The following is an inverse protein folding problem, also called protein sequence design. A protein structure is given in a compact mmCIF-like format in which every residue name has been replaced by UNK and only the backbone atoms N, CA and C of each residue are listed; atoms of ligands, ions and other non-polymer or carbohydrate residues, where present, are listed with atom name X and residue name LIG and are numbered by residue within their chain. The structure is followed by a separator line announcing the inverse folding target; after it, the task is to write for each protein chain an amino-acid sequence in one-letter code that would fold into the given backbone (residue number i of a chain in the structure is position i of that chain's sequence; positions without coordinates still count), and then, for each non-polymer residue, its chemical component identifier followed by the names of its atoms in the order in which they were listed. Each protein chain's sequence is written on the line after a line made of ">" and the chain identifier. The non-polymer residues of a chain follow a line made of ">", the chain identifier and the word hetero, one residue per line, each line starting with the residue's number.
data_IF_650522297333
#
_entry.id   IF_650522297333
#
_cell.length_a   1.000
_cell.length_b   1.000
_cell.length_c   1.000
_cell.angle_alpha   90.00
_cell.angle_beta   90.00
_cell.angle_gamma   90.00
#
_symmetry.space_group_name_H-M   'P 1'
#
loop_
_entity.id
_entity.type
_entity.pdbx_description
1 polymer ?
#
# COMPACT_ATOMS: atom_id res chain seq x y z
N UNK A 1 31.85 40.71 28.84
CA UNK A 1 31.37 40.35 27.39
C UNK A 1 32.09 39.08 27.37
N UNK A 2 32.76 37.92 28.43
CA UNK A 2 33.24 36.61 28.93
C UNK A 2 32.51 35.64 29.11
N UNK A 3 31.00 36.42 29.95
CA UNK A 3 30.55 35.36 30.54
C UNK A 3 28.98 34.90 29.66
N UNK A 4 28.85 35.71 28.41
CA UNK A 4 27.77 35.34 27.37
C UNK A 4 28.27 33.80 26.58
N UNK A 5 29.65 33.40 26.16
CA UNK A 5 30.10 32.57 25.67
C UNK A 5 29.95 31.17 26.05
N UNK A 6 30.80 30.99 27.50
CA UNK A 6 30.19 29.92 27.95
C UNK A 6 28.83 29.05 28.25
N UNK A 7 27.88 30.31 28.00
CA UNK A 7 26.63 29.29 28.19
C UNK A 7 25.92 28.82 26.93
N UNK A 8 26.52 29.79 25.94
CA UNK A 8 26.04 29.37 23.96
C UNK A 8 26.30 28.06 23.95
N UNK A 9 28.21 27.73 24.35
CA UNK A 9 28.58 26.34 24.38
C UNK A 9 28.16 25.31 25.21
N UNK A 10 27.80 25.32 26.19
CA UNK A 10 27.27 24.60 26.97
C UNK A 10 25.80 24.25 26.22
N UNK A 11 24.92 25.13 25.67
CA UNK A 11 23.88 24.81 24.98
C UNK A 11 24.01 24.41 23.92
N UNK A 12 24.87 24.41 22.90
CA UNK A 12 25.35 23.54 21.64
C UNK A 12 25.78 22.46 22.19
N UNK A 13 26.75 22.06 23.10
CA UNK A 13 27.38 20.56 23.77
C UNK A 13 26.02 19.67 24.37
N UNK A 14 24.94 20.38 25.19
CA UNK A 14 23.70 19.82 25.09
C UNK A 14 23.00 19.29 23.91
N UNK A 15 22.80 20.33 22.86
CA UNK A 15 21.78 19.52 21.88
C UNK A 15 23.05 18.81 21.25
N UNK A 16 24.11 18.61 20.97
CA UNK A 16 24.61 17.59 20.08
C UNK A 16 24.56 16.36 21.04
N UNK A 17 24.35 16.05 22.27
CA UNK A 17 24.00 14.88 23.01
C UNK A 17 22.99 14.30 23.10
N UNK A 18 21.54 15.46 22.43
CA UNK A 18 20.36 15.19 22.37
C UNK A 18 19.89 14.19 21.13
N UNK A 19 21.07 14.59 20.26
CA UNK A 19 20.63 13.92 18.97
C UNK A 19 21.40 12.45 18.60
N UNK A 20 21.61 11.94 19.54
CA UNK A 20 22.31 10.75 19.43
C UNK A 20 21.63 9.27 20.35
N UNK A 21 20.27 9.56 20.67
CA UNK A 21 19.21 9.33 21.41
C UNK A 21 17.88 8.71 20.03
N UNK A 22 18.12 9.50 18.73
CA UNK A 22 16.73 9.92 18.25
C UNK A 22 17.42 8.06 16.95
N UNK A 23 16.62 7.02 17.23
CA UNK A 23 16.88 5.94 16.63
C UNK A 23 16.22 5.90 15.18
N UNK A 24 16.36 5.62 13.84
CA UNK A 24 15.90 5.44 12.72
C UNK A 24 14.67 4.93 13.10
N UNK A 25 13.26 5.48 12.62
CA UNK A 25 12.19 4.74 12.54
C UNK A 25 11.79 3.68 11.45
N UNK A 26 12.81 3.49 10.56
CA UNK A 26 12.82 3.01 9.64
C UNK A 26 14.31 2.03 8.95
N UNK A 27 14.08 0.79 8.54
CA UNK A 27 14.84 -0.40 8.41
C UNK A 27 14.77 -0.40 6.60
N UNK A 28 14.46 0.18 5.57
CA UNK A 28 14.47 0.13 4.06
C UNK A 28 15.55 0.00 3.67
N UNK A 29 17.21 0.86 3.90
CA UNK A 29 17.88 1.40 3.59
C UNK A 29 18.99 0.50 4.79
N UNK A 30 19.77 -1.04 3.61
CA UNK A 30 20.41 -1.50 5.04
C UNK A 30 22.18 -1.93 4.57
N UNK A 31 22.68 -2.16 5.22
CA UNK A 31 24.03 -2.53 4.83
C UNK A 31 24.38 -3.84 3.86
N UNK A 32 24.65 -4.44 3.30
CA UNK A 32 24.85 -5.63 2.43
C UNK A 32 24.54 -6.93 3.65
N UNK A 33 25.26 -7.00 4.54
CA UNK A 33 25.72 -8.31 5.49
C UNK A 33 24.02 -8.29 6.08
N UNK A 34 23.17 -7.21 6.44
CA UNK A 34 22.06 -7.19 6.89
C UNK A 34 20.73 -7.37 6.04
N UNK A 35 20.84 -6.85 4.95
CA UNK A 35 20.10 -7.12 4.04
C UNK A 35 20.52 -8.66 3.26
N UNK A 36 21.48 -9.44 3.60
CA UNK A 36 21.28 -10.44 3.36
C UNK A 36 21.06 -11.76 4.56
N UNK A 37 21.24 -11.00 5.30
CA UNK A 37 20.27 -11.78 6.75
C UNK A 37 18.89 -11.51 6.95
N UNK A 38 18.20 -10.82 6.65
CA UNK A 38 17.01 -10.48 6.45
C UNK A 38 16.52 -11.42 5.36
N UNK A 39 16.71 -11.26 3.84
CA UNK A 39 16.19 -11.73 2.70
C UNK A 39 16.39 -13.77 3.13
N UNK A 40 17.18 -14.00 3.24
CA UNK A 40 17.44 -15.43 4.17
C UNK A 40 16.11 -15.89 5.18
N UNK A 41 16.50 -14.89 6.25
CA UNK A 41 15.48 -14.83 7.47
C UNK A 41 14.12 -14.87 6.88
N UNK A 42 13.82 -14.11 5.73
CA UNK A 42 11.95 -13.81 5.53
C UNK A 42 12.06 -15.62 4.43
N UNK A 43 12.92 -15.76 3.51
CA UNK A 43 12.91 -16.70 2.64
C UNK A 43 12.48 -18.23 3.42
N UNK A 44 12.36 -18.16 5.33
CA UNK A 44 12.57 -19.37 5.76
C UNK A 44 10.56 -19.75 6.63
N UNK A 45 10.25 -18.25 6.45
CA UNK A 45 8.95 -18.22 6.91
C UNK A 45 7.68 -17.87 5.49
N UNK A 46 6.87 -18.24 5.55
CA UNK A 46 5.52 -18.16 4.62
C UNK A 46 4.23 -17.26 5.25
N UNK A 47 4.75 -16.79 6.29
CA UNK A 47 3.22 -15.63 6.75
C UNK A 47 4.10 -14.43 7.79
N UNK A 48 3.71 -13.30 7.46
CA UNK A 48 3.73 -12.22 7.78
C UNK A 48 2.84 -11.12 8.15
N UNK A 49 3.39 -10.17 8.20
CA UNK A 49 2.03 -8.97 9.15
C UNK A 49 2.92 -8.04 8.98
N UNK A 50 2.56 -7.02 7.60
CA UNK A 50 3.09 -5.70 7.07
C UNK A 50 1.90 -4.24 8.52
N UNK A 51 2.10 -3.87 9.08
CA UNK A 51 2.02 -3.31 9.88
C UNK A 51 3.33 -1.81 10.80
N UNK A 52 2.96 -0.79 10.61
CA UNK A 52 3.97 0.62 11.09
C UNK A 52 3.15 1.23 12.59
N UNK A 53 3.67 0.69 13.22
CA UNK A 53 2.76 0.98 15.15
C UNK A 53 2.48 2.41 15.38
N UNK A 54 3.39 3.50 14.30
CA UNK A 54 3.39 5.01 14.68
C UNK A 54 2.32 5.45 13.48
N UNK A 55 1.77 5.00 12.83
CA UNK A 55 1.19 5.50 11.37
C UNK A 55 -0.18 5.38 12.32
N UNK A 56 -0.47 6.18 12.01
CA UNK A 56 -2.20 6.68 12.87
C UNK A 56 -3.28 6.19 11.73
N UNK A 57 -3.37 5.48 10.73
CA UNK A 57 -4.18 4.61 9.82
C UNK A 57 -4.10 3.79 9.36
N UNK A 58 -2.63 2.80 9.68
CA UNK A 58 -2.09 1.95 9.32
C UNK A 58 -3.25 0.44 9.89
N UNK A 59 -3.85 -0.40 8.77
CA UNK A 59 -4.16 -1.51 9.35
C UNK A 59 -3.35 -2.51 9.15
N UNK A 60 -3.28 -3.15 10.28
CA UNK A 60 -2.44 -4.63 10.05
C UNK A 60 -2.77 -5.89 8.72
N UNK A 61 -1.90 -5.85 8.13
CA UNK A 61 -2.44 -6.17 7.14
C UNK A 61 -1.10 -8.19 6.70
N UNK A 62 -2.21 -9.17 6.90
CA UNK A 62 -1.49 -10.62 6.92
C UNK A 62 -1.19 -10.91 5.23
N UNK A 63 0.21 -11.02 5.38
CA UNK A 63 0.54 -11.69 4.19
C UNK A 63 0.98 -13.37 3.98
N UNK A 64 0.93 -13.66 2.40
CA UNK A 64 1.62 -14.74 2.34
C UNK A 64 3.34 -14.35 2.09
N UNK A 65 4.07 -14.89 2.33
CA UNK A 65 5.60 -14.58 1.59
C UNK A 65 5.70 -15.73 0.61
N UNK A 66 5.98 -15.85 -0.68
CA UNK A 66 6.76 -16.60 -1.65
C UNK A 66 7.87 -16.55 -1.71
N UNK A 67 8.61 -15.58 -1.60
CA UNK A 67 9.94 -15.46 -1.77
C UNK A 67 10.49 -14.16 -1.15
N UNK A 68 12.19 -13.77 -0.60
CA UNK A 68 12.31 -13.01 -0.88
C UNK A 68 13.99 -12.20 -1.46
N UNK A 69 14.24 -11.20 -1.41
CA UNK A 69 16.04 -11.11 -2.25
C UNK A 69 16.54 -9.98 -1.70
N UNK A 70 17.45 -9.54 -1.78
CA UNK A 70 18.08 -8.65 -1.55
C UNK A 70 18.48 -7.70 -2.95
N UNK A 71 18.20 -5.97 -3.12
CA UNK A 71 19.32 -5.93 -4.57
C UNK A 71 19.67 -4.23 -3.88
N UNK A 72 20.82 -3.49 -4.46
CA UNK A 72 21.49 -2.93 -4.47
C UNK A 72 20.29 -1.43 -4.74
N UNK A 73 20.34 -0.74 -3.67
CA UNK A 73 19.79 0.69 -4.22
C UNK A 73 20.18 1.22 -5.50
N UNK A 74 19.53 1.86 -6.34
CA UNK A 74 19.98 2.44 -7.74
C UNK A 74 21.14 3.79 -7.41
N UNK A 75 20.41 4.33 -6.88
CA UNK A 75 21.04 5.95 -6.51
C UNK A 75 22.22 5.65 -5.21
N UNK A 76 22.09 5.06 -4.79
CA UNK A 76 23.08 4.75 -3.25
C UNK A 76 23.72 3.78 -3.31
N UNK A 77 24.84 3.55 -3.81
CA UNK A 77 25.70 2.78 -4.14
C UNK A 77 25.84 1.57 -3.01
N UNK A 78 25.91 2.26 -1.36
CA UNK A 78 26.39 1.51 -0.72
C UNK A 78 25.30 0.91 0.73
N UNK A 79 24.05 1.14 0.00
CA UNK A 79 22.97 0.28 0.84
C UNK A 79 22.30 -0.79 -0.29
N UNK A 80 21.41 -1.50 0.36
CA UNK A 80 20.52 -2.57 0.11
C UNK A 80 19.29 -2.86 0.36
N UNK A 81 18.28 -2.57 -0.05
CA UNK A 81 17.05 -3.20 0.41
C UNK A 81 16.85 -4.63 0.31
N UNK A 82 15.81 -4.86 1.23
CA UNK A 82 14.78 -6.16 0.94
C UNK A 82 13.94 -6.27 0.23
N UNK A 83 13.54 -7.09 -0.77
CA UNK A 83 12.43 -7.16 -1.45
C UNK A 83 11.67 -8.96 -1.38
N UNK A 84 10.32 -8.51 -1.12
CA UNK A 84 9.23 -9.69 -1.17
C UNK A 84 8.75 -9.97 -2.65
N UNK A 85 8.58 -11.20 -2.63
CA UNK A 85 7.45 -11.36 -3.75
C UNK A 85 6.17 -12.08 -2.50
N UNK A 86 4.78 -11.70 -2.80
CA UNK A 86 3.84 -12.17 -1.86
C UNK A 86 2.70 -11.82 -2.17
N UNK A 87 1.62 -12.02 -1.51
CA UNK A 87 0.14 -12.45 -1.60
C UNK A 87 -0.71 -12.72 -0.47
N UNK A 88 -1.81 -12.58 -0.81
CA UNK A 88 -3.40 -12.54 0.14
C UNK A 88 -3.80 -14.10 -0.23
N UNK A 89 -4.21 -15.00 0.93
CA UNK A 89 -4.92 -16.01 0.67
C UNK A 89 -4.35 -17.06 0.12
N UNK A 90 -3.15 -16.81 -0.25
CA UNK A 90 -2.48 -17.71 -1.12
C UNK A 90 -2.00 -17.37 -2.56
N UNK A 91 -2.88 -16.63 -3.06
CA UNK A 91 -2.76 -15.57 -4.39
C UNK A 91 -1.88 -14.60 -4.47
N UNK A 92 -1.05 -15.14 -5.37
CA UNK A 92 0.42 -14.05 -5.61
C UNK A 92 -0.08 -12.97 -6.59
N UNK A 93 0.97 -11.73 -5.94
CA UNK A 93 0.41 -10.33 -6.10
C UNK A 93 1.81 -10.25 -7.77
N UNK A 94 1.96 -9.93 -8.48
CA UNK A 94 2.23 -9.46 -9.34
C UNK A 94 3.81 -8.38 -9.20
N UNK A 95 5.08 -9.01 -8.82
CA UNK A 95 5.98 -8.16 -8.54
C UNK A 95 6.91 -8.15 -7.54
N UNK A 96 7.72 -7.60 -7.21
CA UNK A 96 8.75 -7.40 -5.80
C UNK A 96 7.79 -5.93 -4.98
N UNK A 97 7.87 -6.42 -3.98
CA UNK A 97 7.66 -5.25 -2.83
C UNK A 97 8.71 -4.96 -1.99
N UNK A 98 9.75 -3.62 -2.14
CA UNK A 98 10.36 -3.30 -0.91
C UNK A 98 10.04 -2.96 0.04
N UNK A 99 10.49 -3.85 1.58
CA UNK A 99 9.45 -3.91 2.70
C UNK A 99 10.88 -2.75 3.50
N UNK A 100 10.17 -2.31 4.45
CA UNK A 100 10.82 -1.62 5.76
C UNK A 100 10.85 -3.18 6.87
N UNK A 101 11.88 -3.49 6.93
CA UNK A 101 12.28 -4.46 8.75
C UNK A 101 12.00 -4.35 9.56
N UNK A 102 11.47 -2.89 9.63
CA UNK A 102 11.28 -2.41 11.13
C UNK A 102 9.61 -3.21 11.05
N UNK A 103 8.73 -2.66 9.74
CA UNK A 103 7.25 -2.98 9.49
C UNK A 103 6.68 -4.23 9.23
N UNK A 104 7.80 -5.08 8.91
CA UNK A 104 7.53 -6.52 8.43
C UNK A 104 7.68 -6.96 9.78
N UNK A 105 6.34 -7.87 10.18
CA UNK A 105 6.55 -8.94 11.41
C UNK A 105 6.22 -10.23 11.05
N UNK A 106 7.11 -11.26 12.34
CA UNK A 106 7.13 -12.67 11.73
C UNK A 106 6.34 -13.15 13.32
N UNK A 107 5.18 -14.18 12.87
CA UNK A 107 5.09 -14.90 14.53
C UNK A 107 6.23 -15.65 15.11
N UNK A 108 7.02 -15.38 16.03
CA UNK A 108 8.03 -16.12 16.71
C UNK A 108 7.72 -16.55 17.97
N UNK A 109 7.53 -17.93 18.58
CA UNK A 109 6.74 -17.92 20.05
C UNK A 109 5.68 -16.98 20.78
N UNK A 110 4.64 -17.28 19.27
CA UNK A 110 3.53 -16.97 19.22
C UNK A 110 3.47 -15.57 19.32
N UNK A 111 4.39 -14.82 19.11
CA UNK A 111 4.69 -12.76 19.06
C UNK A 111 4.63 -12.58 17.40
N UNK A 112 3.71 -11.51 16.97
CA UNK A 112 4.52 -10.86 16.23
C UNK A 112 5.32 -10.03 16.26
N UNK A 113 6.64 -10.18 15.71
CA UNK A 113 8.13 -9.56 16.02
C UNK A 113 8.34 -8.87 15.17
N UNK A 114 8.37 -7.15 15.11
CA UNK A 114 9.36 -6.66 14.06
C UNK A 114 10.61 -7.37 13.82
N UNK A 115 10.67 -7.68 11.99
CA UNK A 115 11.86 -8.31 11.49
C UNK A 115 13.13 -7.85 12.05
N UNK A 116 13.14 -6.40 11.72
CA UNK A 116 14.47 -5.60 12.53
C UNK A 116 14.72 -6.22 13.53
N UNK A 117 14.03 -6.05 14.78
CA UNK A 117 14.13 -6.02 16.01
C UNK A 117 14.57 -7.73 16.64
N UNK A 118 13.63 -8.30 15.85
CA UNK A 118 14.22 -9.85 15.67
C UNK A 118 15.90 -10.09 15.75
N UNK A 119 16.12 -9.38 14.08
CA UNK A 119 17.27 -9.73 13.47
C UNK A 119 18.87 -8.85 14.70
N UNK A 120 18.21 -8.24 15.69
CA UNK A 120 19.56 -7.37 16.40
C UNK A 120 19.45 -6.04 15.75
N UNK A 121 18.85 -5.53 14.78
CA UNK A 121 18.66 -4.06 14.09
C UNK A 121 18.53 -3.09 14.93
N UNK A 122 18.91 -2.05 14.64
CA UNK A 122 18.54 -0.69 15.13
C UNK A 122 17.53 -0.17 14.36
N UNK A 123 16.68 -0.14 15.31
CA UNK A 123 15.18 0.18 14.47
C UNK A 123 13.96 0.87 15.99
N UNK A 124 12.84 1.42 15.44
CA UNK A 124 11.91 1.68 16.15
C UNK A 124 10.53 0.89 15.29
N UNK A 125 9.91 0.05 15.59
CA UNK A 125 8.50 -0.18 14.58
C UNK A 125 7.36 0.35 15.68
N UNK A 126 7.79 0.96 16.44
CA UNK A 126 6.45 1.73 17.40
C UNK A 126 5.06 0.77 18.25
N UNK A 127 5.83 0.01 17.97
CA UNK A 127 5.27 -1.43 18.51
C UNK A 127 5.45 -2.33 19.07
N UNK A 128 5.26 -2.79 20.58
CA UNK A 128 5.96 -3.74 20.73
C UNK A 128 5.43 -5.19 20.51
N UNK A 129 6.32 -6.52 20.27
CA UNK A 129 5.57 -7.86 19.93
C UNK A 129 4.22 -7.73 20.36
N UNK A 130 3.50 -8.26 19.63
CA UNK A 130 2.56 -8.28 19.92
C UNK A 130 1.47 -10.04 19.51
N UNK A 131 0.65 -9.99 20.55
CA UNK A 131 -0.11 -11.65 20.41
C UNK A 131 -0.96 -11.13 19.33
N UNK A 132 -1.85 -12.36 18.31
CA UNK A 132 -3.04 -12.22 17.83
C UNK A 132 -3.90 -13.26 18.51
N UNK A 133 -4.21 -12.45 20.10
CA UNK A 133 -5.26 -12.92 20.57
C UNK A 133 -6.21 -11.82 19.77
N UNK A 134 -7.44 -12.61 19.18
CA UNK A 134 -8.16 -11.51 18.32
C UNK A 134 -8.78 -10.87 19.65
N UNK A 135 -8.91 -9.45 20.25
CA UNK A 135 -9.93 -8.83 20.73
C UNK A 135 -10.91 -9.32 19.69
N UNK A 136 -11.57 -9.74 20.89
CA UNK A 136 -13.18 -9.96 20.73
C UNK A 136 -13.74 -8.55 19.71
N UNK A 137 -13.17 -8.71 18.45
CA UNK A 137 -13.70 -8.40 16.96
C UNK A 137 -15.25 -7.64 17.64
N UNK A 138 -15.59 -6.64 18.49
CA UNK A 138 -16.76 -6.25 18.20
C UNK A 138 -16.83 -5.97 16.75
N UNK A 139 -17.30 -6.59 16.32
CA UNK A 139 -17.83 -6.55 14.66
C UNK A 139 -16.70 -6.72 13.55
N UNK A 140 -16.57 -8.24 13.62
CA UNK A 140 -15.75 -8.58 11.98
C UNK A 140 -17.27 -8.00 11.10
N UNK A 141 -18.45 -7.23 11.17
CA UNK A 141 -19.23 -6.43 10.72
C UNK A 141 -18.76 -5.28 10.15
N UNK A 142 -17.77 -4.61 10.97
CA UNK A 142 -17.73 -3.26 11.12
C UNK A 142 -16.06 -3.28 9.82
N UNK A 143 -15.53 -4.30 9.21
CA UNK A 143 -15.13 -4.06 7.79
C UNK A 143 -16.26 -2.92 7.10
N UNK A 144 -15.92 -2.00 7.27
CA UNK A 144 -16.92 -1.22 6.08
C UNK A 144 -16.87 -2.09 4.94
N UNK A 145 -17.59 -2.76 4.63
CA UNK A 145 -18.42 -3.28 3.11
C UNK A 145 -17.50 -2.41 2.12
N UNK A 146 -16.21 -2.47 1.09
CA UNK A 146 -16.15 -1.89 0.23
C UNK A 146 -17.29 -1.14 -0.66
N UNK A 147 -18.08 -0.18 -0.49
CA UNK A 147 -19.24 0.23 -1.22
C UNK A 147 -18.96 -0.55 -2.69
N UNK A 148 -18.54 -1.00 -3.31
CA UNK A 148 -17.86 -1.18 -4.67
C UNK A 148 -18.02 -2.79 -4.53
N UNK A 149 -19.38 -3.29 -5.44
CA UNK A 149 -19.90 -4.61 -5.42
C UNK A 149 -19.37 -5.43 -7.15
N UNK A 150 -19.21 -6.61 -6.83
CA UNK A 150 -19.14 -7.06 -8.15
C UNK A 150 -20.33 -7.17 -9.06
N UNK A 151 -19.86 -6.29 -9.98
CA UNK A 151 -21.35 -6.85 -10.81
C UNK A 151 -21.02 -5.88 -12.06
N UNK A 152 -21.86 -5.50 -13.18
CA UNK A 152 -22.01 -4.56 -14.24
C UNK A 152 -22.77 -2.95 -13.81
N UNK A 153 -22.20 -2.21 -14.44
CA UNK A 153 -22.61 -0.78 -14.45
C UNK A 153 -22.57 -0.19 -15.20
N UNK A 154 -23.85 1.31 -15.60
CA UNK A 154 -23.95 1.22 -16.64
C UNK A 154 -24.09 3.20 -16.53
N UNK A 155 -23.75 3.49 -17.81
CA UNK A 155 -24.04 5.35 -17.18
C UNK A 155 -25.01 5.29 -17.95
N UNK A 156 -25.70 6.35 -17.33
CA UNK A 156 -27.34 6.98 -17.77
C UNK A 156 -27.50 8.22 -18.54
N UNK A 157 -26.75 7.85 -19.34
CA UNK A 157 -27.07 8.82 -20.64
C UNK A 157 -27.45 8.21 -21.74
N UNK A 158 -27.92 9.24 -23.15
CA UNK A 158 -29.15 8.65 -23.86
C UNK A 158 -28.46 8.53 -25.16
N UNK A 159 -27.06 9.29 -25.40
CA UNK A 159 -26.11 8.83 -26.19
C UNK A 159 -24.74 8.15 -25.87
N UNK A 160 -24.53 7.85 -24.82
CA UNK A 160 -23.29 6.91 -24.55
C UNK A 160 -23.29 5.41 -24.13
N UNK A 161 -23.11 4.66 -24.47
CA UNK A 161 -22.87 3.24 -23.93
C UNK A 161 -21.22 2.94 -23.13
N UNK A 162 -21.23 3.62 -21.97
CA UNK A 162 -20.16 3.18 -20.81
C UNK A 162 -20.83 2.07 -20.32
N UNK A 163 -19.63 0.94 -19.85
CA UNK A 163 -19.62 0.11 -18.89
C UNK A 163 -18.81 0.19 -18.20
N UNK A 164 -18.89 -0.11 -17.25
CA UNK A 164 -17.91 -0.60 -16.10
C UNK A 164 -18.42 -2.15 -15.00
N UNK A 165 -17.51 -2.40 -15.34
CA UNK A 165 -17.56 -4.20 -15.03
C UNK A 165 -16.32 -4.26 -13.77
N UNK A 166 -16.69 -4.49 -12.38
CA UNK A 166 -16.22 -4.88 -11.35
C UNK A 166 -16.25 -6.36 -11.19
N UNK A 167 -15.22 -6.79 -11.13
CA UNK A 167 -15.07 -8.41 -11.66
C UNK A 167 -14.61 -9.46 -10.27
N UNK A 168 -13.78 -8.94 -9.88
CA UNK A 168 -13.56 -9.22 -8.37
C UNK A 168 -12.93 -8.54 -7.76
N UNK A 169 -13.17 -8.12 -6.39
CA UNK A 169 -12.94 -7.62 -4.90
C UNK A 169 -11.96 -8.38 -4.15
N UNK A 170 -11.14 -7.41 -3.74
CA UNK A 170 -10.52 -7.76 -2.71
C UNK A 170 -10.52 -6.48 -1.26
N UNK A 171 -10.00 -7.01 -0.50
CA UNK A 171 -9.74 -6.14 0.74
C UNK A 171 -8.66 -4.73 0.15
N UNK A 172 -7.54 -5.17 -0.81
CA UNK A 172 -7.35 -3.89 -0.82
C UNK A 172 -7.77 -3.35 -2.26
N UNK A 173 -8.85 -3.63 -2.97
CA UNK A 173 -8.93 -3.21 -4.46
C UNK A 173 -9.80 -4.14 -4.98
N UNK A 174 -10.38 -3.99 -6.15
CA UNK A 174 -10.55 -5.01 -7.27
C UNK A 174 -10.15 -4.56 -8.27
N UNK A 175 -10.62 -5.72 -9.41
CA UNK A 175 -10.15 -5.86 -10.63
C UNK A 175 -11.46 -5.37 -10.99
N UNK A 176 -10.83 -4.21 -12.42
CA UNK A 176 -12.27 -4.03 -13.11
C UNK A 176 -11.70 -3.95 -15.13
N UNK A 177 -13.08 -3.71 -15.36
CA UNK A 177 -13.02 -3.33 -17.13
C UNK A 177 -13.83 -2.79 -17.05
N UNK A 178 -13.70 -1.48 -17.84
CA UNK A 178 -14.53 -0.04 -18.39
C UNK A 178 -14.57 -0.33 -19.80
N UNK A 179 -15.67 -0.23 -20.61
CA UNK A 179 -15.68 -0.27 -21.81
C UNK A 179 -17.05 1.02 -22.40
N UNK A 180 -15.92 1.71 -23.20
CA UNK A 180 -16.67 2.79 -23.87
C UNK A 180 -17.02 2.84 -25.58
N UNK A 181 -18.19 3.01 -25.78
CA UNK A 181 -18.74 3.28 -27.39
C UNK A 181 -19.83 4.39 -27.17
N UNK A 182 -19.56 4.92 -28.10
CA UNK A 182 -20.59 5.88 -28.66
C UNK A 182 -20.76 5.85 -30.28
N UNK A 183 -22.12 6.62 -30.69
CA UNK A 183 -22.02 6.63 -32.12
C UNK A 183 -20.99 7.84 -32.69
N UNK A 184 -20.47 8.23 -32.12
CA UNK A 184 -19.06 9.91 -32.55
C UNK A 184 -18.05 8.72 -32.79
N UNK A 185 -17.77 7.74 -32.78
CA UNK A 185 -16.23 7.27 -33.30
C UNK A 185 -15.60 7.09 -31.91
N UNK A 186 -16.30 7.03 -30.44
CA UNK A 186 -14.91 6.68 -29.33
C UNK A 186 -15.55 5.30 -28.77
N UNK A 187 -14.54 4.62 -29.10
CA UNK A 187 -14.82 3.11 -28.98
C UNK A 187 -13.72 2.67 -28.19
N UNK A 188 -13.75 2.12 -27.43
CA UNK A 188 -12.48 1.17 -26.65
C UNK A 188 -12.76 0.68 -25.25
N UNK A 189 -11.52 0.30 -24.49
CA UNK A 189 -11.55 -0.92 -23.48
C UNK A 189 -10.54 -0.28 -22.84
N UNK A 190 -10.52 -0.68 -21.25
CA UNK A 190 -9.46 -0.36 -20.27
C UNK A 190 -9.90 -1.62 -18.91
N UNK A 191 -8.85 -2.25 -18.53
CA UNK A 191 -9.11 -3.28 -17.45
C UNK A 191 -7.35 -3.12 -16.25
N UNK A 192 -7.84 -3.15 -15.44
CA UNK A 192 -6.50 -3.13 -14.66
C UNK A 192 -7.27 -3.71 -13.33
N UNK A 193 -6.33 -3.47 -11.78
CA UNK A 193 -6.76 -3.47 -10.43
C UNK A 193 -6.62 -2.13 -9.95
N UNK A 194 -7.53 -1.85 -9.93
CA UNK A 194 -7.62 -0.08 -8.72
C UNK A 194 -7.76 -0.93 -7.37
N UNK A 195 -6.73 0.20 -6.55
CA UNK A 195 -6.04 -0.44 -5.03
C UNK A 195 -7.15 0.98 -4.35
N UNK A 196 -7.35 0.27 -3.05
CA UNK A 196 -8.11 1.00 -2.14
C UNK A 196 -7.31 2.39 -1.29
N UNK A 197 -8.18 3.39 -1.44
CA UNK A 197 -7.05 4.22 -0.34
C UNK A 197 -7.69 4.21 0.75
N UNK A 198 -7.22 4.65 1.82
CA UNK A 198 -7.21 4.17 3.31
C UNK A 198 -8.24 4.49 3.91
N UNK A 199 -9.25 5.16 3.15
CA UNK A 199 -10.70 5.09 3.86
C UNK A 199 -11.57 4.02 3.43
N UNK A 200 -11.14 3.31 1.77
CA UNK A 200 -12.36 2.58 1.05
C UNK A 200 -13.15 2.75 0.42
N UNK A 201 -13.51 4.32 0.25
CA UNK A 201 -14.59 4.92 -0.24
C UNK A 201 -13.92 5.40 -1.77
N UNK A 202 -12.74 5.74 -1.74
CA UNK A 202 -12.28 5.82 -3.04
C UNK A 202 -10.45 4.53 -3.62
N UNK A 203 -11.06 4.14 -4.69
CA UNK A 203 -9.76 3.23 -5.28
C UNK A 203 -9.34 4.08 -6.35
N UNK A 204 -7.71 3.73 -6.79
CA UNK A 204 -6.99 4.56 -7.82
C UNK A 204 -6.57 2.91 -8.62
N UNK A 205 -6.45 3.50 -9.69
CA UNK A 205 -5.68 2.79 -10.81
C UNK A 205 -4.84 3.68 -11.37
N UNK A 206 -3.77 3.12 -11.80
CA UNK A 206 -2.29 4.16 -12.33
C UNK A 206 -2.25 3.25 -13.38
N UNK A 207 -2.03 4.11 -14.66
CA UNK A 207 -1.97 3.78 -15.58
C UNK A 207 -0.35 4.15 -15.97
N UNK A 208 0.50 3.76 -17.59
CA UNK A 208 1.91 3.87 -18.14
C UNK A 208 2.36 5.27 -18.24
N UNK A 209 1.33 6.41 -18.00
CA UNK A 209 1.89 7.60 -18.40
C UNK A 209 1.52 8.44 -17.28
N UNK A 210 1.48 8.11 -16.32
CA UNK A 210 0.70 9.51 -15.07
C UNK A 210 -0.67 9.49 -15.35
N UNK A 211 -1.36 8.59 -16.15
CA UNK A 211 -2.53 9.11 -15.67
C UNK A 211 -3.17 7.84 -14.46
N UNK A 212 -3.93 8.53 -13.79
CA UNK A 212 -4.73 7.84 -12.79
C UNK A 212 -6.17 8.10 -13.42
N UNK A 213 -7.03 6.57 -12.28
CA UNK A 213 -8.40 6.99 -12.64
C UNK A 213 -8.37 7.01 -11.09
N UNK A 214 -9.09 7.40 -10.78
CA UNK A 214 -10.18 7.34 -9.17
C UNK A 214 -11.87 6.97 -9.50
N UNK A 215 -12.33 5.92 -8.62
CA UNK A 215 -12.83 5.17 -8.69
C UNK A 215 -13.62 5.61 -7.11
N UNK A 216 -15.05 6.33 -7.07
CA UNK A 216 -15.75 6.96 -5.59
C UNK A 216 -16.77 6.30 -5.34
N UNK A 217 -17.11 5.81 -4.43
CA UNK A 217 -18.76 4.89 -3.89
C UNK A 217 -19.48 6.19 -3.36
N UNK A 218 -20.87 6.52 -4.17
CA UNK A 218 -21.58 7.58 -3.35
C UNK A 218 -22.37 7.02 -2.48
N UNK A 219 -22.79 7.36 -1.54
CA UNK A 219 -23.98 6.69 -0.58
C UNK A 219 -25.07 5.94 -1.50
N UNK A 220 -25.75 6.29 -2.15
CA UNK A 220 -26.52 5.97 -3.43
C UNK A 220 -25.92 4.26 -3.88
N UNK A 221 -24.96 4.17 -3.43
CA UNK A 221 -23.96 3.09 -4.34
C UNK A 221 -23.69 3.23 -5.82
N UNK A 222 -23.93 4.63 -6.19
CA UNK A 222 -23.20 4.67 -7.90
C UNK A 222 -21.77 5.26 -7.61
N UNK A 223 -21.32 4.61 -8.68
CA UNK A 223 -19.70 4.95 -8.49
C UNK A 223 -19.45 5.91 -9.47
N UNK A 224 -18.81 7.14 -9.14
CA UNK A 224 -18.19 8.25 -9.98
C UNK A 224 -17.02 7.28 -10.28
N UNK A 225 -16.70 7.43 -11.82
CA UNK A 225 -15.24 7.65 -11.88
C UNK A 225 -14.99 8.79 -12.45
N UNK A 226 -13.65 9.07 -11.88
CA UNK A 226 -13.13 10.14 -12.57
C UNK A 226 -11.18 10.13 -12.84
N UNK A 227 -10.61 10.64 -14.06
CA UNK A 227 -9.50 10.27 -14.81
C UNK A 227 -8.96 11.98 -14.75
N UNK A 228 -7.50 11.84 -13.69
CA UNK A 228 -6.26 12.59 -14.01
C UNK A 228 -5.46 12.29 -14.98
N UNK A 229 -5.26 13.10 -16.08
CA UNK A 229 -3.76 13.39 -16.82
C UNK A 229 -3.87 12.11 -17.54
N UNK A 230 -4.75 12.28 -18.34
CA UNK A 230 -5.12 10.82 -19.30
C UNK A 230 -5.02 11.24 -20.77
N UNK A 231 -4.54 12.75 -21.16
CA UNK A 231 -4.18 12.79 -22.62
C UNK A 231 -4.05 12.45 -23.68
N UNK A 232 -3.04 11.40 -23.17
CA UNK A 232 -2.74 10.10 -24.46
C UNK A 232 -3.27 8.66 -23.82
N UNK A 233 -4.68 8.82 -23.90
CA UNK A 233 -5.44 7.53 -24.55
C UNK A 233 -5.05 5.94 -24.33
N UNK A 234 -5.72 5.19 -22.95
CA UNK A 234 -5.52 4.00 -22.84
C UNK A 234 -5.76 3.13 -23.98
N UNK A 235 -6.43 3.28 -25.16
CA UNK A 235 -6.75 2.85 -26.22
C UNK A 235 -8.39 3.70 -26.89
N UNK A 236 -8.66 4.06 -25.87
CA UNK A 236 -9.74 5.29 -26.20
C UNK A 236 -9.88 6.55 -26.71
N UNK A 237 -10.70 7.21 -27.73
CA UNK A 237 -10.15 8.80 -27.67
C UNK A 237 -11.44 9.75 -26.81
N UNK A 238 -12.21 9.63 -25.79
CA UNK A 238 -12.63 9.97 -25.00
C UNK A 238 -12.73 9.75 -23.20
N UNK A 239 -13.20 10.38 -22.80
CA UNK A 239 -13.36 10.56 -21.30
C UNK A 239 -13.93 9.27 -20.50
N UNK A 240 -13.72 8.92 -19.49
CA UNK A 240 -14.43 7.81 -18.68
C UNK A 240 -15.26 8.30 -17.64
N UNK A 241 -14.92 9.74 -17.05
CA UNK A 241 -15.47 10.58 -16.60
C UNK A 241 -17.23 10.46 -16.29
N UNK A 242 -17.81 9.61 -14.99
CA UNK A 242 -18.72 9.15 -15.15
C UNK A 242 -20.05 9.23 -13.96
N UNK A 243 -21.03 8.69 -13.91
CA UNK A 243 -21.37 8.05 -12.85
C UNK A 243 -21.92 6.25 -13.22
N UNK A 244 -21.79 5.55 -12.45
CA UNK A 244 -21.80 4.06 -12.84
C UNK A 244 -22.87 4.30 -12.37
N UNK A 245 -24.29 3.29 -12.87
CA UNK A 245 -25.35 2.38 -12.07
C UNK A 245 -25.32 1.01 -12.64
N UNK A 246 -25.61 0.57 -10.89
CA UNK A 246 -25.35 -1.04 -11.03
C UNK A 246 -26.71 -1.07 -12.08
N UNK A 247 -26.56 -2.07 -12.96
CA UNK A 247 -27.25 -3.02 -13.57
C UNK A 247 -28.81 -3.48 -13.36
N UNK A 248 -29.51 -3.73 -13.02
CA UNK A 248 -30.29 -4.43 -12.19
C UNK A 248 -30.08 -6.16 -12.67
#
# INVERSE_FOLDING_TARGET
>A
MLSLVNNKLLVLIALMCIQSIAFADQLLWLNKNDAVKAANFLNQHTEAMLYCGCCDEEVKQEIHIFSARYTKVPEEKSYYTVSITYGYNGDSISGWLDVDLAYIHLEIDGLWTSVGKYLGMECDPCVAPFTTKKSPVSSANELIESGFKIGEYKENSVNSEHYLKIISTTYLGFKFKIQVGTESMCIGELSGNANYTLNKKVAIFKGSNGCSISFSVLPSGVIEVSEDNCGDFHGVRCSFDAQFFRKK
#
